data_IF_082073203422
#
_entry.id   IF_082073203422
#
_cell.length_a   1.000
_cell.length_b   1.000
_cell.length_c   1.000
_cell.angle_alpha   90.00
_cell.angle_beta   90.00
_cell.angle_gamma   90.00
#
_symmetry.space_group_name_H-M   'P 1'
#
loop_
_entity.id
_entity.type
_entity.pdbx_description
1 polymer ?
#
# COMPACT_ATOMS: atom_id res chain seq x y z
N UNK A 1 1.30 4.06 8.07
CA UNK A 1 2.56 3.42 7.27
C UNK A 1 3.60 2.81 8.15
N UNK A 2 4.98 3.26 9.01
CA UNK A 2 5.63 2.85 9.41
C UNK A 2 5.44 1.91 10.44
N UNK A 3 4.14 2.53 11.58
CA UNK A 3 3.96 1.21 12.60
C UNK A 3 4.01 0.05 11.83
N UNK A 4 2.49 -0.10 10.54
CA UNK A 4 2.50 -1.15 10.00
C UNK A 4 3.93 -1.98 9.42
N UNK A 5 4.56 -1.14 8.95
CA UNK A 5 6.25 -1.77 8.10
C UNK A 5 7.12 -2.20 9.08
N UNK A 6 7.08 -1.36 10.36
CA UNK A 6 7.84 -2.00 11.84
C UNK A 6 6.86 -3.64 12.22
N UNK A 7 6.04 -3.68 12.50
CA UNK A 7 4.95 -4.83 12.67
C UNK A 7 5.44 -6.05 11.40
N UNK A 8 5.42 -5.75 9.81
CA UNK A 8 5.86 -6.82 9.37
C UNK A 8 7.09 -7.43 8.95
N UNK A 9 7.60 -6.17 9.18
CA UNK A 9 9.77 -6.42 9.63
C UNK A 9 10.12 -7.12 10.81
N UNK A 10 9.09 -6.50 12.21
CA UNK A 10 10.06 -6.92 13.17
C UNK A 10 9.35 -8.60 12.98
N UNK A 11 8.24 -9.17 12.48
CA UNK A 11 7.69 -10.33 13.07
C UNK A 11 8.46 -11.60 11.99
N UNK A 12 9.57 -10.97 11.44
CA UNK A 12 10.85 -11.70 10.23
C UNK A 12 12.00 -11.88 10.93
N UNK A 13 11.81 -12.73 11.91
CA UNK A 13 13.17 -13.58 12.87
C UNK A 13 14.36 -14.10 12.14
N UNK A 14 14.51 -13.10 11.16
CA UNK A 14 16.38 -13.85 10.26
C UNK A 14 16.18 -13.95 9.06
N UNK A 15 15.28 -13.54 8.21
CA UNK A 15 14.86 -13.40 7.13
C UNK A 15 15.02 -12.17 5.79
N UNK A 16 15.01 -12.03 5.27
CA UNK A 16 14.72 -10.45 4.12
C UNK A 16 13.89 -10.72 3.89
N UNK A 17 13.84 -9.17 3.86
CA UNK A 17 11.90 -8.57 3.16
C UNK A 17 12.52 -7.95 2.02
N UNK A 18 11.27 -7.69 0.98
CA UNK A 18 11.44 -6.52 0.15
C UNK A 18 9.98 -6.04 0.36
N UNK A 19 10.09 -4.52 -0.60
CA UNK A 19 9.36 -3.57 -0.11
C UNK A 19 9.41 -3.39 -1.64
N UNK A 20 8.23 -3.24 -2.13
CA UNK A 20 8.16 -2.22 -3.81
C UNK A 20 6.27 -1.81 -3.46
N UNK A 21 6.48 -0.73 -4.39
CA UNK A 21 5.27 0.30 -3.80
C UNK A 21 4.67 0.52 -5.58
N UNK A 22 3.54 0.63 -5.93
CA UNK A 22 3.00 0.85 -6.83
C UNK A 22 1.65 2.26 -6.63
N UNK A 23 1.93 3.02 -7.77
CA UNK A 23 1.05 4.21 -7.54
C UNK A 23 -0.04 3.75 -8.81
N UNK A 24 -1.01 3.76 -8.05
CA UNK A 24 -2.76 3.34 -9.19
C UNK A 24 -3.26 4.91 -9.12
N UNK A 25 -3.33 5.26 -10.17
CA UNK A 25 -3.72 6.59 -10.57
C UNK A 25 -5.50 6.44 -10.69
N UNK A 26 -6.30 7.35 -10.05
CA UNK A 26 -7.78 6.81 -9.95
C UNK A 26 -8.36 7.45 -11.29
N UNK A 27 -9.55 6.81 -11.78
CA UNK A 27 -10.14 7.15 -13.03
C UNK A 27 -11.12 8.53 -12.30
N UNK A 28 -11.18 9.52 -13.55
CA UNK A 28 -12.23 10.57 -12.77
C UNK A 28 -13.40 10.08 -12.54
N UNK A 29 -14.40 9.38 -13.28
CA UNK A 29 -15.48 8.64 -12.25
C UNK A 29 -15.99 8.28 -11.09
N UNK A 30 -14.60 7.31 -10.67
CA UNK A 30 -14.23 7.08 -9.28
C UNK A 30 -13.95 8.64 -8.62
N UNK A 31 -14.17 9.81 -9.00
CA UNK A 31 -13.53 10.38 -7.56
C UNK A 31 -14.75 10.82 -6.12
N UNK A 32 -15.71 10.51 -6.77
CA UNK A 32 -16.80 10.39 -5.03
C UNK A 32 -17.54 9.06 -4.88
N UNK A 33 -16.88 8.07 -4.61
CA UNK A 33 -16.99 6.68 -3.94
C UNK A 33 -18.03 7.04 -2.55
N UNK A 34 -19.18 5.88 -2.93
CA UNK A 34 -19.74 5.76 -1.26
C UNK A 34 -18.97 5.53 -0.06
N UNK A 35 -19.10 5.99 1.24
CA UNK A 35 -17.83 5.73 1.99
C UNK A 35 -17.45 6.67 2.22
N UNK A 36 -17.40 7.33 0.88
CA UNK A 36 -16.29 8.83 1.38
C UNK A 36 -14.65 8.19 1.05
N UNK A 37 -13.80 9.16 -0.18
CA UNK A 37 -12.62 8.59 -0.33
C UNK A 37 -11.51 8.14 0.85
N UNK A 38 -11.31 8.42 1.60
CA UNK A 38 -10.24 8.03 2.80
C UNK A 38 -11.08 6.74 3.30
N UNK A 39 -11.95 6.12 3.17
CA UNK A 39 -12.47 4.57 3.35
C UNK A 39 -11.48 3.59 1.73
N UNK A 40 -12.23 4.17 0.97
CA UNK A 40 -11.31 3.62 -0.51
C UNK A 40 -9.93 3.84 -0.55
N UNK A 41 -8.96 4.50 0.91
CA UNK A 41 -7.86 4.12 0.70
C UNK A 41 -6.92 5.77 -0.23
N UNK A 42 -8.19 6.35 -0.70
CA UNK A 42 -7.83 7.18 -2.15
C UNK A 42 -7.25 8.54 -1.13
N UNK A 43 -5.58 8.58 -1.50
CA UNK A 43 -4.89 10.37 -1.29
C UNK A 43 -4.91 11.32 -2.63
N UNK A 44 -4.62 12.42 -2.07
CA UNK A 44 -4.58 13.34 -2.99
C UNK A 44 -3.09 14.04 -3.59
N UNK A 45 -2.20 14.08 -4.21
CA UNK A 45 -0.80 14.47 -4.48
C UNK A 45 -0.95 15.58 -6.18
N UNK A 46 -0.15 16.11 -6.58
CA UNK A 46 -0.01 16.84 -7.34
C UNK A 46 -0.23 16.71 -8.38
N UNK A 47 -0.27 14.85 -8.61
CA UNK A 47 -0.70 14.04 -10.31
C UNK A 47 -2.22 13.82 -9.69
N UNK A 48 -3.36 14.24 -9.13
CA UNK A 48 -4.12 14.09 -8.83
C UNK A 48 -4.94 12.26 -7.77
N UNK A 49 -5.98 12.61 -7.74
CA UNK A 49 -6.36 10.79 -7.00
C UNK A 49 -5.42 9.97 -7.22
N UNK A 50 -5.52 9.36 -6.34
CA UNK A 50 -4.29 7.80 -6.93
C UNK A 50 -4.50 6.74 -4.70
N UNK A 51 -3.81 6.01 -5.73
CA UNK A 51 -4.18 4.91 -3.93
C UNK A 51 -2.46 4.07 -4.09
N UNK A 52 -1.53 4.04 -3.17
CA UNK A 52 -0.67 3.52 -3.58
C UNK A 52 -0.48 2.08 -2.76
N UNK A 53 -0.16 1.10 -3.37
CA UNK A 53 -0.58 -0.11 -3.11
C UNK A 53 1.12 -0.80 -2.64
N UNK A 54 1.44 -0.98 -1.14
CA UNK A 54 2.75 -1.94 -1.05
C UNK A 54 2.85 -2.87 -0.11
N UNK A 55 3.53 -3.76 -1.37
CA UNK A 55 3.67 -5.24 -1.11
C UNK A 55 5.15 -5.37 -0.43
N UNK A 56 4.84 -6.11 0.56
CA UNK A 56 5.77 -6.88 1.50
C UNK A 56 5.93 -8.48 0.99
N UNK A 57 6.78 -8.70 0.31
CA UNK A 57 7.45 -10.45 -0.17
C UNK A 57 8.96 -10.82 1.05
N UNK A 58 8.61 -11.91 1.05
CA UNK A 58 9.82 -12.42 1.41
C UNK A 58 11.31 -13.45 0.58
N UNK A 59 12.28 -13.11 0.59
CA UNK A 59 13.36 -13.76 -0.51
C UNK A 59 12.85 -14.66 -1.71
N UNK A 60 12.00 -15.47 -1.90
CA UNK A 60 11.00 -16.17 -2.83
C UNK A 60 9.99 -15.86 -3.22
N UNK A 61 9.81 -14.37 -3.15
CA UNK A 61 8.13 -13.43 -3.57
C UNK A 61 7.27 -13.59 -3.24
N UNK A 62 7.23 -14.44 -1.67
CA UNK A 62 6.11 -14.86 -1.64
C UNK A 62 5.37 -13.70 -0.70
N UNK A 63 3.94 -13.10 -0.93
CA UNK A 63 3.45 -12.59 -0.34
C UNK A 63 3.68 -12.65 1.29
N UNK A 64 4.13 -11.44 2.05
CA UNK A 64 4.35 -11.20 3.86
C UNK A 64 2.75 -10.47 4.05
N UNK A 65 2.98 -9.10 3.11
CA UNK A 65 1.93 -8.37 3.77
C UNK A 65 1.56 -7.38 2.49
N UNK A 66 0.06 -6.67 2.27
CA UNK A 66 0.02 -6.06 1.33
C UNK A 66 -0.97 -4.61 2.40
N UNK A 67 -0.47 -3.54 1.78
CA UNK A 67 -0.67 -2.46 2.25
C UNK A 67 -1.49 -1.31 1.66
N UNK A 68 -2.19 -0.32 1.57
CA UNK A 68 -2.70 0.71 1.46
C UNK A 68 -2.56 2.26 2.04
#
# INVERSE_FOLDING_TARGET
MWQLLDEVISANTGGRRFLDSTHVKLHRSGCNPAGGQKDQAMGRTKGGLNTKLHAVVDARGRPAALLL
#
